data_IF_799135550425
#
_entry.id   IF_799135550425
#
_cell.length_a   1.000
_cell.length_b   1.000
_cell.length_c   1.000
_cell.angle_alpha   90.00
_cell.angle_beta   90.00
_cell.angle_gamma   90.00
#
_symmetry.space_group_name_H-M   'P 1'
#
loop_
_entity.id
_entity.type
_entity.pdbx_description
1 polymer ?
#
# COMPACT_ATOMS: atom_id res chain seq x y z
N UNK A 1 -16.11 -6.14 -12.44
CA UNK A 1 -14.67 -5.84 -11.09
C UNK A 1 -14.59 -6.41 -10.22
N UNK A 2 -13.79 -7.06 -9.33
CA UNK A 2 -13.78 -7.37 -7.85
C UNK A 2 -13.92 -5.69 -7.02
N UNK A 3 -14.27 -6.04 -5.93
CA UNK A 3 -14.08 -4.73 -5.14
C UNK A 3 -12.31 -4.42 -4.71
N UNK A 4 -11.71 -5.40 -4.58
CA UNK A 4 -10.42 -5.36 -4.79
C UNK A 4 -9.80 -4.57 -5.49
N UNK A 5 -10.11 -4.35 -7.40
CA UNK A 5 -10.05 -4.29 -8.39
C UNK A 5 -10.17 -2.56 -7.69
N UNK A 6 -11.59 -2.06 -7.34
CA UNK A 6 -11.81 -0.55 -7.36
C UNK A 6 -11.00 -0.22 -6.44
N UNK A 7 -10.66 -0.77 -5.13
CA UNK A 7 -9.67 -0.35 -3.98
C UNK A 7 -8.45 -0.38 -4.42
N UNK A 8 -7.57 -1.21 -5.11
CA UNK A 8 -6.83 -0.98 -5.88
C UNK A 8 -6.15 0.17 -6.58
N UNK A 9 -7.72 0.59 -7.65
CA UNK A 9 -7.53 1.72 -8.55
C UNK A 9 -7.96 3.20 -7.76
N UNK A 10 -8.72 2.91 -6.56
CA UNK A 10 -8.74 4.18 -5.57
C UNK A 10 -7.38 4.28 -5.14
N UNK A 11 -7.13 3.53 -4.50
CA UNK A 11 -5.45 3.66 -3.54
C UNK A 11 -4.27 4.13 -4.71
N UNK A 12 -4.53 4.03 -6.11
CA UNK A 12 -3.35 4.45 -6.75
C UNK A 12 -3.60 5.56 -7.57
N UNK A 13 -5.20 6.32 -7.09
CA UNK A 13 -5.36 7.45 -7.65
C UNK A 13 -5.42 8.22 -7.10
N UNK A 14 -5.64 8.27 -5.48
CA UNK A 14 -5.28 8.67 -4.13
C UNK A 14 -3.73 9.33 -4.10
N UNK A 15 -2.86 8.07 -4.57
CA UNK A 15 -1.74 8.34 -3.80
C UNK A 15 -0.50 9.15 -5.37
N UNK A 16 -1.64 9.10 -6.43
CA UNK A 16 -1.16 10.03 -7.62
C UNK A 16 -1.36 11.48 -7.17
N UNK A 17 -2.20 11.79 -6.58
CA UNK A 17 -3.04 13.00 -5.90
C UNK A 17 -2.31 13.79 -5.13
N UNK A 18 -2.24 12.61 -4.28
CA UNK A 18 -1.25 13.08 -2.85
C UNK A 18 0.21 13.30 -2.97
N UNK A 19 0.89 13.14 -4.13
CA UNK A 19 2.34 12.54 -4.13
C UNK A 19 2.87 12.63 -3.32
N UNK A 20 4.00 13.95 -2.55
CA UNK A 20 5.36 13.99 -1.97
C UNK A 20 4.38 14.04 -0.38
N UNK A 21 2.98 14.05 -0.30
CA UNK A 21 2.18 14.59 1.34
C UNK A 21 2.86 13.54 1.74
N UNK A 22 3.53 14.04 2.92
CA UNK A 22 3.64 12.66 4.61
C UNK A 22 2.70 11.88 4.67
N UNK A 23 1.12 12.32 4.66
CA UNK A 23 0.04 11.47 4.43
C UNK A 23 -0.20 10.01 3.51
N UNK A 24 0.17 10.50 2.35
CA UNK A 24 0.03 9.82 0.99
C UNK A 24 -0.18 8.39 0.86
N UNK A 25 -0.09 7.88 1.68
CA UNK A 25 0.20 6.66 2.14
C UNK A 25 -1.13 5.86 2.89
N UNK A 26 -1.09 6.97 3.97
CA UNK A 26 -2.52 6.43 5.12
C UNK A 26 -3.85 7.17 4.16
N UNK A 27 -3.80 7.92 3.32
CA UNK A 27 -5.02 8.69 2.52
C UNK A 27 -5.20 7.35 1.52
N UNK A 28 -3.74 6.87 0.81
CA UNK A 28 -4.05 5.13 -0.11
C UNK A 28 -5.11 4.36 0.58
N UNK A 29 -4.19 4.08 2.07
CA UNK A 29 -4.80 2.57 3.00
C UNK A 29 -6.48 2.92 3.48
N UNK A 30 -6.87 4.56 3.36
CA UNK A 30 -8.34 5.01 4.14
C UNK A 30 -8.92 5.40 2.43
N UNK A 31 -8.70 4.78 1.69
CA UNK A 31 -9.29 5.15 0.38
C UNK A 31 -9.46 3.22 0.50
N UNK A 32 -8.63 2.76 0.15
CA UNK A 32 -8.57 1.12 0.07
C UNK A 32 -10.00 0.39 1.20
N UNK A 33 -10.03 1.36 2.11
CA UNK A 33 -11.07 0.67 3.46
C UNK A 33 -11.57 1.23 2.99
N UNK A 34 -12.43 2.13 2.24
CA UNK A 34 -13.97 3.22 1.95
C UNK A 34 -13.96 2.07 1.31
N UNK A 35 -13.42 1.74 0.46
CA UNK A 35 -13.72 0.86 -1.48
C UNK A 35 -14.17 -0.56 -0.91
N UNK A 36 -13.48 -1.48 0.09
CA UNK A 36 -13.53 -2.17 0.63
C UNK A 36 -14.90 -2.71 1.55
N UNK A 37 -14.74 -1.34 2.14
CA UNK A 37 -15.73 -1.79 3.82
C UNK A 37 -15.59 -2.73 4.13
N UNK A 38 -16.11 -3.66 4.69
CA UNK A 38 -15.88 -4.76 5.52
C UNK A 38 -15.41 -5.97 5.39
N UNK A 39 -14.65 -5.98 3.99
CA UNK A 39 -13.96 -6.86 3.15
C UNK A 39 -12.66 -6.75 3.48
N UNK A 40 -12.59 -5.66 4.20
CA UNK A 40 -10.57 -4.78 4.60
C UNK A 40 -10.04 -6.00 5.39
N UNK A 41 -10.81 -6.62 6.25
CA UNK A 41 -10.36 -7.80 7.51
C UNK A 41 -10.12 -9.16 6.55
N UNK A 42 -10.41 -9.32 5.08
CA UNK A 42 -9.77 -10.46 4.13
C UNK A 42 -8.26 -9.77 3.37
N UNK A 43 -8.09 -8.57 3.94
CA UNK A 43 -6.85 -7.94 3.24
C UNK A 43 -5.65 -8.88 3.83
N UNK A 44 -4.75 -9.61 3.57
CA UNK A 44 -3.45 -9.54 3.79
C UNK A 44 -2.59 -8.55 4.00
N UNK A 45 -1.82 -8.21 2.59
CA UNK A 45 -0.98 -7.24 2.27
C UNK A 45 -1.56 -6.34 1.43
N UNK A 46 -0.90 -4.81 1.80
CA UNK A 46 -0.82 -4.00 0.72
C UNK A 46 0.43 -3.24 0.30
N UNK A 47 1.08 -3.14 -1.06
CA UNK A 47 2.53 -2.50 -1.04
C UNK A 47 2.33 -1.34 -1.99
N UNK A 48 3.04 -0.24 -1.12
CA UNK A 48 2.85 0.79 -2.32
C UNK A 48 4.39 1.06 -2.96
N UNK A 49 4.73 1.20 -4.34
CA UNK A 49 5.77 0.95 -4.22
C UNK A 49 6.34 1.86 -5.92
N UNK A 50 7.34 2.16 -6.11
CA UNK A 50 7.64 2.76 -7.64
C UNK A 50 7.77 2.12 -9.00
N UNK A 51 6.84 2.07 -9.71
CA UNK A 51 6.44 1.28 -10.37
C UNK A 51 7.19 1.89 -12.00
N UNK A 52 8.49 0.92 -11.77
CA UNK A 52 9.82 1.20 -12.85
C UNK A 52 9.36 0.61 -14.24
N UNK A 53 7.94 0.18 -14.57
CA UNK A 53 7.93 -0.44 -15.84
C UNK A 53 6.25 -0.12 -15.90
N UNK A 54 5.66 -0.14 -17.05
CA UNK A 54 4.65 0.01 -17.81
C UNK A 54 3.38 -0.87 -17.60
N UNK A 55 3.76 -1.88 -16.97
CA UNK A 55 3.28 -3.07 -16.62
C UNK A 55 2.32 -3.28 -15.23
N UNK A 56 3.02 -2.73 -14.30
CA UNK A 56 2.94 -2.30 -12.70
C UNK A 56 3.42 -3.46 -12.13
N UNK A 57 4.63 -4.20 -12.71
CA UNK A 57 5.45 -5.13 -12.31
C UNK A 57 5.65 -4.35 -10.71
N UNK A 58 5.26 -5.54 -9.22
CA UNK A 58 5.64 -4.62 -8.25
C UNK A 58 6.96 -5.74 -8.02
N UNK A 59 8.12 -4.89 -7.92
CA UNK A 59 9.60 -5.52 -7.31
C UNK A 59 9.61 -6.68 -6.45
N UNK A 60 9.86 -7.88 -6.57
CA UNK A 60 9.82 -8.95 -6.29
C UNK A 60 10.11 -9.05 -4.63
N UNK A 61 11.12 -7.96 -4.02
CA UNK A 61 12.13 -7.65 -3.05
C UNK A 61 10.49 -7.62 -1.91
N UNK A 62 9.31 -6.62 -2.44
CA UNK A 62 8.32 -6.46 -2.05
C UNK A 62 7.26 -7.93 -1.57
N UNK A 63 7.04 -8.30 -2.43
CA UNK A 63 6.83 -9.60 -2.56
C UNK A 63 6.90 -10.30 -1.16
N UNK A 64 8.35 -10.36 -0.85
CA UNK A 64 8.60 -11.55 0.74
C UNK A 64 8.28 -11.07 2.02
N UNK A 65 8.26 -12.33 2.83
CA UNK A 65 7.26 -12.48 4.26
C UNK A 65 8.06 -11.36 5.33
N UNK A 66 9.74 -11.33 4.72
CA UNK A 66 10.88 -10.12 5.47
C UNK A 66 10.43 -8.63 4.64
N UNK A 67 9.75 -8.85 3.61
CA UNK A 67 9.40 -7.11 3.65
C UNK A 67 7.78 -6.39 4.40
N UNK A 68 6.83 -7.35 4.46
CA UNK A 68 6.02 -7.24 4.92
C UNK A 68 6.04 -7.35 7.04
N UNK A 69 7.18 -8.24 7.37
CA UNK A 69 7.70 -7.64 8.67
C UNK A 69 8.26 -6.40 9.04
N UNK A 70 9.33 -5.81 8.31
CA UNK A 70 9.67 -4.99 8.13
C UNK A 70 9.04 -3.34 7.77
N UNK A 71 8.00 -3.64 7.39
CA UNK A 71 7.20 -2.37 6.75
C UNK A 71 7.53 -2.21 5.19
N UNK A 72 8.53 -2.52 4.59
CA UNK A 72 8.79 -2.29 3.31
C UNK A 72 10.37 -2.85 3.21
N UNK A 73 10.84 -2.26 1.87
CA UNK A 73 12.08 -2.37 1.20
C UNK A 73 12.47 -0.70 0.86
N UNK A 74 13.66 -0.26 1.90
CA UNK A 74 13.84 0.90 1.86
C UNK A 74 14.12 1.06 0.59
N UNK A 75 13.63 2.75 0.16
CA UNK A 75 13.79 3.07 -1.24
C UNK A 75 13.32 2.56 -2.19
N UNK A 76 12.46 1.21 -1.97
CA UNK A 76 11.79 0.70 -3.11
C UNK A 76 10.21 0.39 -3.06
N UNK A 77 9.88 0.17 -1.74
CA UNK A 77 8.42 -0.13 -1.51
C UNK A 77 8.03 0.11 0.30
N UNK A 78 6.44 0.59 0.33
CA UNK A 78 6.57 0.58 1.76
C UNK A 78 4.91 -1.05 1.95
N UNK A 79 5.11 -1.62 2.69
CA UNK A 79 4.26 -3.11 2.44
C UNK A 79 3.10 -2.59 3.88
N UNK A 80 2.19 -3.02 3.65
CA UNK A 80 0.92 -2.92 5.29
C UNK A 80 0.55 -3.90 5.13
N UNK A 81 0.70 -4.59 6.31
CA UNK A 81 -0.22 -6.10 6.97
C UNK A 81 -1.53 -5.42 7.57
N UNK A 82 -2.37 -6.54 7.93
CA UNK A 82 -3.90 -6.38 8.32
C UNK A 82 -3.66 -5.75 9.46
N UNK A 83 -2.80 -5.79 10.40
CA UNK A 83 -2.40 -5.00 11.38
C UNK A 83 -2.69 -3.29 11.36
N UNK A 84 -2.02 -3.03 9.86
CA UNK A 84 -1.75 -1.90 9.71
C UNK A 84 -3.38 -1.23 9.01
N UNK A 85 -4.00 -2.15 8.81
CA UNK A 85 -5.57 -2.06 8.05
C UNK A 85 -5.85 -1.79 9.43
N UNK A 86 -5.92 -2.78 10.82
CA UNK A 86 -6.83 -2.45 11.46
C UNK A 86 -6.94 -1.78 12.11
N UNK A 87 -5.54 -0.75 12.35
CA UNK A 87 -5.11 -0.32 13.19
C UNK A 87 -5.01 1.75 12.59
N UNK A 88 -5.31 1.78 11.43
CA UNK A 88 -4.91 2.54 10.75
C UNK A 88 -5.67 4.28 11.49
N UNK A 89 -4.76 4.88 11.88
CA UNK A 89 -5.01 6.28 12.49
C UNK A 89 -4.37 6.82 11.63
N UNK A 90 -4.89 8.25 11.29
CA UNK A 90 -3.59 9.34 10.91
C UNK A 90 -2.62 9.63 12.05
N UNK A 91 -2.49 9.64 13.32
CA UNK A 91 -1.82 10.23 14.25
C UNK A 91 -0.40 9.01 13.81
N UNK A 92 -1.17 7.93 13.61
CA UNK A 92 -0.02 6.36 12.87
C UNK A 92 0.82 7.10 11.80
N UNK A 93 0.50 7.67 11.11
CA UNK A 93 1.12 8.30 10.07
C UNK A 93 1.89 9.96 9.77
N UNK A 94 1.39 10.37 11.16
CA UNK A 94 1.61 11.78 11.64
C UNK A 94 2.76 11.85 11.90
N UNK A 95 3.38 11.43 13.24
CA UNK A 95 3.51 10.83 14.54
C UNK A 95 5.02 10.03 14.47
N UNK A 96 5.14 9.55 12.83
CA UNK A 96 6.25 8.87 12.71
C UNK A 96 5.49 6.88 13.53
N UNK A 97 4.55 6.66 13.85
CA UNK A 97 4.10 5.72 13.82
C UNK A 97 4.81 4.55 13.26
N UNK A 98 5.56 3.60 13.45
CA UNK A 98 5.98 2.45 13.00
C UNK A 98 5.17 1.45 12.41
N UNK A 99 5.40 0.78 11.60
CA UNK A 99 4.65 -0.34 11.52
C UNK A 99 5.41 -1.29 12.45
N UNK A 100 4.74 -2.06 13.26
CA UNK A 100 5.02 -2.63 14.37
C UNK A 100 5.19 -1.98 15.62
N UNK A 101 4.75 -0.92 15.66
CA UNK A 101 4.71 0.35 17.36
C UNK A 101 5.98 0.41 17.70
N UNK A 102 7.00 0.88 16.72
CA UNK A 102 8.00 1.66 17.11
C UNK A 102 7.80 3.26 16.87
N UNK A 103 8.42 4.12 17.27
CA UNK A 103 8.13 6.01 17.32
C UNK A 103 9.14 6.30 16.26
N UNK A 104 9.07 7.02 15.16
CA UNK A 104 9.73 7.51 14.43
C UNK A 104 9.62 8.03 13.10
N UNK A 105 9.99 9.05 12.79
CA UNK A 105 9.77 9.86 11.42
C UNK A 105 9.04 8.89 10.46
N UNK A 106 7.97 9.28 9.70
CA UNK A 106 7.16 8.34 8.36
C UNK A 106 8.01 7.88 7.53
N UNK A 107 9.18 8.20 7.42
CA UNK A 107 10.37 7.99 6.34
C UNK A 107 11.77 7.46 7.18
N UNK A 108 11.73 7.52 8.38
CA UNK A 108 13.08 7.37 9.28
C UNK A 108 13.08 6.06 10.19
N UNK A 109 11.84 5.34 9.89
CA UNK A 109 11.70 3.89 10.55
C UNK A 109 9.50 4.04 10.99
N UNK A 110 9.07 5.13 10.30
CA UNK A 110 7.93 4.74 10.40
C UNK A 110 7.03 3.58 9.48
N UNK A 111 6.08 3.25 9.36
CA UNK A 111 4.64 2.91 8.56
C UNK A 111 5.01 2.92 7.28
N UNK A 112 5.98 4.46 6.46
CA UNK A 112 5.71 4.21 5.14
C UNK A 112 7.54 4.57 4.89
N UNK A 113 8.60 3.81 5.86
CA UNK A 113 9.92 4.38 5.45
C UNK A 113 10.33 3.34 4.73
N UNK A 114 9.64 2.75 4.30
CA UNK A 114 10.14 1.78 2.94
C UNK A 114 10.06 3.30 1.85
N UNK A 115 9.76 3.21 1.76
CA UNK A 115 9.58 3.89 0.41
C UNK A 115 8.67 5.51 0.10
N UNK A 116 9.58 6.51 1.37
CA UNK A 116 9.01 7.85 1.39
C UNK A 116 8.56 8.64 0.91
N UNK A 117 7.04 8.94 0.81
CA UNK A 117 6.34 10.07 0.42
C UNK A 117 7.44 11.23 -0.20
N UNK A 118 8.15 12.03 0.63
CA UNK A 118 9.31 12.78 0.29
C UNK A 118 9.89 12.24 -1.16
N UNK A 119 10.16 11.20 -1.34
CA UNK A 119 11.20 10.65 -2.13
C UNK A 119 10.48 10.41 -3.77
N UNK A 120 9.32 10.36 -3.67
CA UNK A 120 8.26 10.08 -4.52
C UNK A 120 8.46 10.91 -6.05
N UNK A 121 9.09 12.48 -5.70
CA UNK A 121 8.87 13.42 -6.72
C UNK A 121 9.73 13.49 -7.10
N UNK A 122 10.31 13.56 -8.64
CA UNK A 122 12.01 13.83 -9.11
C UNK A 122 11.89 15.16 -9.17
N UNK A 123 13.13 15.36 -8.56
CA UNK A 123 13.23 16.91 -8.42
C UNK A 123 13.73 17.65 -9.94
N UNK A 124 14.02 16.62 -11.04
CA UNK A 124 13.85 17.03 -12.28
C UNK A 124 12.83 17.33 -12.86
N UNK A 125 11.49 16.80 -12.55
CA UNK A 125 10.32 16.89 -13.02
C UNK A 125 9.74 16.02 -14.03
N UNK A 126 10.47 14.68 -13.84
CA UNK A 126 10.36 13.75 -14.43
C UNK A 126 9.24 12.95 -13.97
N UNK A 127 8.26 12.24 -14.92
CA UNK A 127 7.16 11.31 -14.11
C UNK A 127 7.23 10.41 -13.46
N UNK A 128 7.42 10.49 -12.58
CA UNK A 128 7.51 9.23 -11.37
C UNK A 128 6.29 8.37 -11.17
N UNK A 129 5.87 6.98 -11.78
CA UNK A 129 4.49 6.47 -11.72
C UNK A 129 5.02 5.12 -9.73
N UNK A 130 3.30 5.38 -9.73
CA UNK A 130 3.12 4.57 -8.94
C UNK A 130 2.54 3.96 -8.83
N UNK A 131 2.74 2.56 -8.48
CA UNK A 131 1.54 1.35 -7.88
C UNK A 131 1.58 1.35 -6.91
N UNK A 132 0.26 0.72 -6.44
CA UNK A 132 -0.77 0.17 -5.47
C UNK A 132 -0.90 -1.39 -5.61
N UNK A 133 -0.77 -2.72 -5.03
CA UNK A 133 -0.89 -3.92 -5.21
C UNK A 133 -1.15 -4.33 -4.06
N UNK A 134 -2.39 -5.48 -3.85
CA UNK A 134 -3.05 -5.90 -2.88
C UNK A 134 -3.53 -7.38 -2.94
N UNK A 135 -3.02 -7.66 -1.84
CA UNK A 135 -3.39 -9.70 -1.61
C UNK A 135 -4.58 -9.59 -0.76
N UNK A 136 -5.77 -10.55 -1.02
CA UNK A 136 -7.06 -10.64 -0.25
C UNK A 136 -7.12 -11.97 -0.30
N UNK A 137 -7.46 -12.82 1.06
CA UNK A 137 -7.81 -13.69 1.27
C UNK A 137 -9.39 -14.33 1.47
N UNK A 138 -9.82 -14.78 0.81
CA UNK A 138 -11.48 -15.02 0.49
C UNK A 138 -11.66 -16.85 1.23
N UNK A 139 -12.55 -16.73 2.20
CA UNK A 139 -12.50 -18.24 2.74
C UNK A 139 -13.86 -18.52 2.02
N UNK A 140 -13.73 -19.86 1.60
CA UNK A 140 -15.26 -20.71 0.82
C UNK A 140 -16.23 -20.75 1.80
N UNK A 141 -17.27 -19.57 1.82
CA UNK A 141 -18.53 -20.11 2.01
C UNK A 141 -19.33 -21.03 2.45
N UNK A 142 -18.83 -22.12 1.63
CA UNK A 142 -19.34 -23.45 2.12
C UNK A 142 -19.41 -24.73 2.56
N UNK A 143 -18.05 -24.33 3.51
CA UNK A 143 -17.64 -25.07 4.82
C UNK A 143 -17.75 -26.48 4.15
N UNK A 144 -17.85 -27.44 3.17
CA UNK A 144 -17.89 -28.46 2.56
C UNK A 144 -16.69 -29.05 2.31
N UNK A 145 -15.19 -28.00 2.21
CA UNK A 145 -14.39 -27.75 1.74
C UNK A 145 -13.42 -27.10 2.08
N UNK A 146 -12.89 -26.86 3.35
CA UNK A 146 -11.92 -26.05 4.25
C UNK A 146 -10.55 -25.62 3.45
N UNK A 147 -10.38 -26.22 2.55
CA UNK A 147 -9.25 -26.25 1.39
C UNK A 147 -9.26 -25.12 0.36
N UNK A 148 -10.95 -24.53 0.07
CA UNK A 148 -10.68 -24.20 -1.16
C UNK A 148 -11.08 -22.62 -1.06
N UNK A 149 -10.13 -22.36 0.20
CA UNK A 149 -9.17 -20.50 0.53
C UNK A 149 -8.99 -20.09 -1.06
N UNK A 150 -9.20 -18.74 -1.61
CA UNK A 150 -8.38 -18.37 -2.83
C UNK A 150 -7.94 -17.05 -2.50
N UNK A 151 -6.72 -16.95 -2.73
CA UNK A 151 -5.75 -15.46 -2.95
C UNK A 151 -5.89 -14.87 -3.84
N UNK A 152 -6.60 -13.91 -3.65
CA UNK A 152 -6.69 -12.43 -5.06
C UNK A 152 -6.10 -12.01 -4.84
N UNK A 153 -4.62 -11.53 -5.71
CA UNK A 153 -4.32 -10.25 -6.21
C UNK A 153 -4.84 -9.47 -6.97
N UNK A 154 -4.40 -7.95 -6.83
CA UNK A 154 -4.91 -6.87 -7.75
C UNK A 154 -3.46 -5.87 -7.87
N UNK A 155 -3.45 -5.24 -8.64
CA UNK A 155 -2.99 -4.38 -9.00
C UNK A 155 -2.68 -3.19 -9.96
N UNK A 156 -2.89 -1.96 -9.42
CA UNK A 156 -2.43 -0.38 -10.15
C UNK A 156 -1.89 0.31 -9.88
N UNK A 157 -1.70 1.18 -11.42
CA UNK A 157 -0.32 2.15 -11.54
C UNK A 157 -1.23 3.48 -11.71
N UNK A 158 -0.56 4.83 -11.25
CA UNK A 158 -0.85 5.89 -11.35
C UNK A 158 0.19 6.64 -11.52
N UNK A 159 0.04 7.84 -12.28
CA UNK A 159 1.26 8.75 -12.54
C UNK A 159 0.82 9.65 -11.42
N UNK A 160 1.95 10.19 -10.67
CA UNK A 160 2.26 11.18 -9.88
C UNK A 160 2.07 12.81 -10.29
N UNK A 161 1.36 13.72 -10.31
CA UNK A 161 1.26 14.78 -10.10
C UNK A 161 1.76 15.29 -9.82
N UNK A 162 2.82 16.56 -10.33
CA UNK A 162 3.84 17.53 -9.79
C UNK A 162 2.78 18.27 -8.84
N UNK A 163 3.71 18.44 -7.25
CA UNK A 163 2.92 19.08 -7.05
C UNK A 163 3.24 20.58 -7.33
N UNK A 164 2.10 21.45 -7.53
CA UNK A 164 1.66 22.84 -7.79
C UNK A 164 2.54 24.12 -6.76
#
# INVERSE_FOLDING_TARGET
ASRLESAVASGARVAAQAGDDPQADWEVLQAMRGALGPDISDVERVVVYEATTADGTVPAACLTASALVTGGVAGVCSVYGSDDLASLSHATFTSGGAHNGGAGNPCGGGSTAGWCPADRVDPSGAAVMLGVYAVMHRSSITGYLPTLGSDIDERAVARIEPAS
#
